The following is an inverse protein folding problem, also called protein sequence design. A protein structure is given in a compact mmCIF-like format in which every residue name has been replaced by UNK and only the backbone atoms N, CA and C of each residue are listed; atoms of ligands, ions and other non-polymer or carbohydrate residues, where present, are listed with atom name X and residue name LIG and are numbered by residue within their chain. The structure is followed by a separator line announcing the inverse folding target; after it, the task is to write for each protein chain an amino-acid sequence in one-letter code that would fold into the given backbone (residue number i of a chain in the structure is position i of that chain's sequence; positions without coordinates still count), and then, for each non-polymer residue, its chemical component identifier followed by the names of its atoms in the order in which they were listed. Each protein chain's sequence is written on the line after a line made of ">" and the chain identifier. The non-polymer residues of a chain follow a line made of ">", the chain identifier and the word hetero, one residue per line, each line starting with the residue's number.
data_IF_544833600784
#
_entry.id   IF_544833600784
#
_cell.length_a   1.000
_cell.length_b   1.000
_cell.length_c   1.000
_cell.angle_alpha   90.00
_cell.angle_beta   90.00
_cell.angle_gamma   90.00
#
_symmetry.space_group_name_H-M   'P 1'
#
loop_
_entity.id
_entity.type
_entity.pdbx_description
1 polymer ?
#
# COMPACT_ATOMS: atom_id res chain seq x y z
N UNK A 1 -19.21 -13.80 6.87
CA UNK A 1 -17.99 -13.27 5.83
C UNK A 1 -17.63 -14.69 6.27
N UNK A 2 -17.21 -15.21 4.87
CA UNK A 2 -16.49 -16.98 5.16
C UNK A 2 -15.32 -16.38 5.60
N UNK A 3 -15.32 -18.06 5.75
CA UNK A 3 -14.45 -18.42 7.19
C UNK A 3 -12.81 -17.76 6.12
N UNK A 4 -12.41 -17.89 4.99
CA UNK A 4 -11.82 -17.30 4.10
C UNK A 4 -10.80 -16.19 4.45
N UNK A 5 -12.38 -15.30 4.29
CA UNK A 5 -12.01 -13.74 4.35
C UNK A 5 -11.56 -13.24 5.57
N UNK A 6 -12.43 -13.84 6.73
CA UNK A 6 -12.27 -13.99 8.06
C UNK A 6 -10.16 -14.15 8.37
N UNK A 7 -9.99 -15.45 7.76
CA UNK A 7 -8.29 -15.26 8.06
C UNK A 7 -7.65 -14.52 7.39
N UNK A 8 -7.65 -14.22 6.01
CA UNK A 8 -6.90 -12.89 5.41
C UNK A 8 -7.29 -11.74 5.94
N UNK A 9 -8.61 -11.49 6.92
CA UNK A 9 -8.32 -10.32 7.10
C UNK A 9 -7.60 -9.87 8.72
N UNK A 10 -7.90 -11.16 9.01
CA UNK A 10 -7.09 -10.99 10.48
C UNK A 10 -5.28 -11.48 10.15
N UNK A 11 -5.04 -12.25 9.46
CA UNK A 11 -3.96 -12.07 9.46
C UNK A 11 -2.90 -11.00 8.52
N UNK A 12 -4.19 -9.98 7.83
CA UNK A 12 -3.52 -9.01 7.58
C UNK A 12 -3.38 -7.96 8.22
N UNK A 13 -4.09 -7.69 9.26
CA UNK A 13 -3.73 -6.90 10.46
C UNK A 13 -2.58 -7.40 11.44
N UNK A 14 -2.63 -8.52 11.84
CA UNK A 14 -1.33 -8.87 12.18
C UNK A 14 -0.18 -8.69 11.74
N UNK A 15 0.19 -8.86 10.04
CA UNK A 15 1.25 -8.45 8.89
C UNK A 15 1.36 -6.91 9.63
N UNK A 16 0.42 -5.89 9.10
CA UNK A 16 0.94 -4.10 8.96
C UNK A 16 0.63 -4.01 10.30
N UNK A 17 0.80 -4.91 11.34
CA UNK A 17 1.09 -4.24 13.04
C UNK A 17 2.72 -4.63 13.43
N UNK A 18 2.68 -5.95 12.87
CA UNK A 18 3.84 -7.28 13.49
C UNK A 18 5.09 -7.41 12.47
N UNK A 19 4.58 -7.10 11.10
CA UNK A 19 5.57 -7.75 10.65
C UNK A 19 5.07 -9.24 10.14
N UNK A 20 5.61 -9.69 8.83
CA UNK A 20 4.64 -10.81 8.25
C UNK A 20 5.51 -12.27 8.97
N UNK A 21 7.06 -12.14 9.69
CA UNK A 21 7.87 -13.04 10.11
C UNK A 21 7.59 -13.25 12.04
N UNK A 22 6.31 -11.98 12.38
CA UNK A 22 5.96 -11.97 13.34
C UNK A 22 4.77 -12.60 14.07
N UNK A 23 4.04 -13.43 13.33
CA UNK A 23 2.53 -13.44 13.54
C UNK A 23 3.22 -15.47 12.60
N UNK A 24 1.95 -16.86 13.54
CA UNK A 24 1.99 -17.51 12.75
C UNK A 24 0.29 -17.92 12.95
N UNK A 25 -0.26 -19.34 12.22
CA UNK A 25 -1.53 -19.68 12.14
C UNK A 25 -2.15 -19.66 13.66
N UNK A 26 -0.75 -20.21 14.64
CA UNK A 26 -2.05 -20.05 16.04
C UNK A 26 -2.24 -18.82 16.21
N UNK A 27 -1.01 -17.36 16.12
CA UNK A 27 -1.78 -16.23 16.95
C UNK A 27 -2.90 -16.05 15.76
N UNK A 28 -2.99 -16.53 14.87
CA UNK A 28 -4.63 -16.27 13.66
C UNK A 28 -5.46 -17.26 14.71
N UNK A 29 -5.23 -18.26 14.83
CA UNK A 29 -6.58 -19.24 15.93
C UNK A 29 -7.09 -18.88 16.26
N UNK A 30 -5.94 -18.46 17.77
CA UNK A 30 -6.61 -17.57 19.01
C UNK A 30 -7.41 -16.06 19.03
N UNK A 31 -7.12 -15.64 18.00
CA UNK A 31 -7.77 -14.17 17.57
C UNK A 31 -9.07 -14.26 16.94
N UNK A 32 -9.26 -15.69 15.99
CA UNK A 32 -10.73 -15.38 15.61
C UNK A 32 -11.37 -17.21 15.77
N UNK A 33 -10.87 -17.48 17.22
CA UNK A 33 -11.42 -18.73 17.63
C UNK A 33 -12.07 -19.90 16.65
N UNK A 34 -11.20 -20.49 15.93
CA UNK A 34 -10.84 -21.12 14.77
C UNK A 34 -9.48 -22.00 15.13
N UNK A 35 -9.83 -23.92 14.59
CA UNK A 35 -9.05 -24.52 14.89
C UNK A 35 -7.73 -24.17 13.98
N UNK A 36 -6.60 -24.84 13.78
CA UNK A 36 -5.43 -24.85 12.60
C UNK A 36 -5.96 -25.34 11.64
N UNK A 37 -6.18 -26.60 11.41
CA UNK A 37 -6.56 -27.26 10.54
C UNK A 37 -7.39 -26.53 9.62
N UNK A 38 -8.18 -25.99 10.09
CA UNK A 38 -9.25 -24.74 9.31
C UNK A 38 -8.52 -23.94 8.27
N UNK A 39 -7.39 -23.53 9.10
CA UNK A 39 -6.35 -22.54 8.27
C UNK A 39 -5.62 -22.98 7.25
N UNK A 40 -5.24 -24.18 7.37
CA UNK A 40 -4.31 -25.03 6.52
C UNK A 40 -5.32 -25.80 5.14
N UNK A 41 -6.42 -25.94 5.67
CA UNK A 41 -7.20 -26.43 4.75
C UNK A 41 -7.66 -24.98 3.60
N UNK A 42 -7.44 -23.94 3.80
CA UNK A 42 -7.43 -23.05 2.93
C UNK A 42 -6.09 -22.24 2.11
N UNK A 43 -5.25 -21.97 3.49
CA UNK A 43 -3.92 -21.47 2.90
C UNK A 43 -3.18 -23.10 3.56
N UNK A 44 -2.31 -23.79 2.78
CA UNK A 44 -1.35 -24.75 3.36
C UNK A 44 -0.20 -24.51 3.67
N UNK A 45 0.32 -23.25 2.95
CA UNK A 45 1.31 -22.53 3.77
C UNK A 45 1.26 -21.09 3.78
N UNK A 46 1.79 -20.79 5.16
CA UNK A 46 2.03 -18.88 5.09
C UNK A 46 2.28 -18.28 4.30
N UNK A 47 2.69 -18.77 3.14
CA UNK A 47 3.03 -18.29 1.80
C UNK A 47 1.96 -18.02 1.21
N UNK A 48 1.41 -18.86 0.86
CA UNK A 48 -0.47 -18.99 0.04
C UNK A 48 -0.97 -17.85 0.62
N UNK A 49 -1.18 -17.79 2.51
CA UNK A 49 -2.33 -16.59 2.79
C UNK A 49 -1.27 -15.36 2.62
N UNK A 50 0.10 -15.36 2.32
CA UNK A 50 0.86 -13.86 2.01
C UNK A 50 0.55 -13.68 0.65
N UNK A 51 0.16 -14.32 -0.26
CA UNK A 51 0.04 -14.31 -1.32
C UNK A 51 -1.50 -13.83 -1.77
N UNK A 52 -2.72 -14.42 -0.56
CA UNK A 52 -3.69 -13.58 -0.91
C UNK A 52 -3.98 -12.56 -0.12
N UNK A 53 -2.98 -12.51 0.33
CA UNK A 53 -3.31 -10.87 1.04
C UNK A 53 -2.87 -9.97 0.13
N UNK A 54 -1.72 -10.04 -0.23
CA UNK A 54 -1.25 -8.67 -1.51
C UNK A 54 -2.72 -8.92 -2.50
N UNK A 55 -2.74 -10.00 -3.04
CA UNK A 55 -3.70 -10.10 -4.36
C UNK A 55 -5.33 -9.11 -3.53
N UNK A 56 -5.91 -9.72 -2.22
CA UNK A 56 -7.00 -9.12 -1.87
C UNK A 56 -6.35 -7.17 -1.64
N UNK A 57 -5.10 -6.75 -1.93
CA UNK A 57 -5.01 -5.20 -1.60
C UNK A 57 -4.89 -4.69 -3.20
N UNK A 58 -4.26 -5.78 -3.82
CA UNK A 58 -4.26 -5.62 -5.46
C UNK A 58 -5.82 -5.44 -5.69
N UNK A 59 -6.68 -5.88 -5.31
CA UNK A 59 -8.25 -5.82 -6.37
C UNK A 59 -8.83 -4.92 -5.38
N UNK A 60 -8.39 -4.13 -4.39
CA UNK A 60 -9.08 -3.36 -4.00
C UNK A 60 -8.09 -1.80 -4.44
N UNK A 61 -7.31 -1.85 -4.77
CA UNK A 61 -6.47 -0.81 -5.97
C UNK A 61 -7.07 -0.83 -6.87
N UNK A 62 -7.27 -2.24 -8.27
CA UNK A 62 -8.02 -1.93 -9.35
C UNK A 62 -9.04 -1.32 -8.79
N UNK A 63 -9.82 -1.81 -7.87
CA UNK A 63 -11.52 -0.75 -7.46
C UNK A 63 -11.14 0.71 -7.48
N UNK A 64 -10.25 1.23 -6.56
CA UNK A 64 -9.52 2.57 -6.50
C UNK A 64 -8.87 2.87 -7.90
N UNK A 65 -8.66 2.26 -8.56
CA UNK A 65 -8.34 2.83 -10.19
C UNK A 65 -9.33 3.07 -10.81
N UNK A 66 -10.07 2.08 -10.75
CA UNK A 66 -11.49 2.15 -11.43
C UNK A 66 -12.87 3.34 -10.93
N UNK A 67 -12.88 3.77 -9.30
CA UNK A 67 -13.26 4.48 -9.38
C UNK A 67 -12.81 5.98 -9.42
N UNK A 68 -11.54 6.35 -10.06
CA UNK A 68 -11.03 7.42 -10.73
C UNK A 68 -10.88 8.00 -11.84
N UNK A 69 -11.68 7.24 -12.80
CA UNK A 69 -12.08 7.21 -14.13
C UNK A 69 -12.76 8.44 -14.63
N UNK A 70 -12.11 9.11 -15.49
CA UNK A 70 -12.63 10.48 -15.37
C UNK A 70 -12.80 11.72 -14.74
N UNK A 71 -11.51 11.18 -13.47
CA UNK A 71 -11.31 12.26 -12.36
C UNK A 71 -10.14 12.80 -13.26
N UNK A 72 -9.93 14.10 -13.04
CA UNK A 72 -8.49 15.34 -12.44
C UNK A 72 -7.30 14.49 -12.61
N UNK A 73 -5.74 14.97 -12.70
CA UNK A 73 -4.87 14.53 -12.34
C UNK A 73 -4.65 14.51 -10.72
N UNK A 74 -5.34 16.09 -10.32
CA UNK A 74 -5.22 16.52 -8.90
C UNK A 74 -5.86 15.57 -8.19
N UNK A 75 -7.32 15.10 -8.76
CA UNK A 75 -8.28 14.43 -7.90
C UNK A 75 -7.42 13.08 -7.49
N UNK A 76 -6.59 12.37 -9.21
CA UNK A 76 -6.34 10.81 -8.42
C UNK A 76 -5.32 11.14 -7.19
N UNK A 77 -4.05 12.14 -7.85
CA UNK A 77 -3.16 12.23 -6.51
C UNK A 77 -3.31 12.74 -5.21
N UNK A 78 -4.31 13.22 -5.50
CA UNK A 78 -5.28 13.33 -3.84
C UNK A 78 -5.70 12.13 -3.28
N UNK A 79 -6.10 11.34 -4.18
CA UNK A 79 -6.58 9.98 -3.65
C UNK A 79 -5.43 9.28 -2.74
N UNK A 80 -4.21 9.22 -3.97
CA UNK A 80 -2.90 8.51 -3.24
C UNK A 80 -2.97 9.16 -1.78
N UNK A 81 -2.59 10.31 -1.93
CA UNK A 81 -2.20 11.03 -0.84
C UNK A 81 -3.41 10.99 0.33
N UNK A 82 -4.95 10.69 -0.20
CA UNK A 82 -5.40 10.42 1.13
C UNK A 82 -5.26 8.78 1.41
N UNK A 83 -4.77 7.99 1.26
CA UNK A 83 -4.73 6.63 1.40
C UNK A 83 -3.36 6.31 2.07
N UNK A 84 -2.53 7.38 1.98
CA UNK A 84 -1.50 6.89 3.24
C UNK A 84 -1.61 8.01 3.91
N UNK A 85 -2.05 8.88 4.36
CA UNK A 85 -3.08 9.51 5.37
C UNK A 85 -3.84 9.16 6.22
N UNK A 86 -4.78 8.16 5.56
CA UNK A 86 -5.09 6.93 6.87
C UNK A 86 -4.49 5.99 6.94
N UNK A 87 -3.31 5.34 6.68
CA UNK A 87 -2.11 4.63 7.44
C UNK A 87 -1.83 5.62 8.58
N UNK A 88 -1.38 6.75 8.35
CA UNK A 88 -1.03 7.55 9.41
C UNK A 88 -1.82 7.17 10.77
N UNK A 89 -3.43 8.04 10.39
CA UNK A 89 -4.49 8.55 11.28
C UNK A 89 -4.56 6.64 12.06
N UNK A 90 -4.24 5.18 10.84
CA UNK A 90 -4.26 4.22 11.99
C UNK A 90 -3.29 3.46 12.46
N UNK A 91 -2.10 4.40 12.49
CA UNK A 91 -0.58 4.03 12.91
C UNK A 91 -0.62 2.61 12.45
N UNK A 92 -0.69 2.36 11.15
CA UNK A 92 -0.52 1.04 10.23
C UNK A 92 0.79 1.56 9.26
N UNK A 93 0.99 0.74 8.29
CA UNK A 93 2.11 0.87 7.36
C UNK A 93 1.37 0.16 5.82
N UNK A 94 1.84 0.74 5.27
CA UNK A 94 1.29 0.06 3.51
C UNK A 94 1.82 -1.34 3.46
N UNK A 95 0.77 -2.25 2.90
CA UNK A 95 1.33 -3.65 2.92
C UNK A 95 2.80 -4.18 1.98
N UNK A 96 2.81 -2.91 1.11
CA UNK A 96 4.36 -2.81 0.79
C UNK A 96 5.32 -3.14 1.54
N UNK A 97 5.72 -1.68 2.47
CA UNK A 97 6.38 -1.60 3.17
C UNK A 97 6.48 -2.55 4.53
N UNK A 98 5.42 -3.09 4.75
CA UNK A 98 5.71 -4.09 6.03
C UNK A 98 5.89 -5.36 5.50
N UNK A 99 5.70 -5.70 4.43
CA UNK A 99 6.54 -7.15 3.64
C UNK A 99 7.46 -6.93 3.19
N UNK A 100 8.79 -5.55 2.41
CA UNK A 100 9.58 -5.76 2.40
C UNK A 100 10.95 -5.50 3.58
N UNK A 101 9.88 -4.96 5.24
CA UNK A 101 11.02 -5.92 5.72
C UNK A 101 11.69 -6.88 6.26
N UNK A 102 10.72 -7.35 5.70
CA UNK A 102 11.02 -9.20 6.10
C UNK A 102 11.78 -9.45 4.23
N UNK A 103 11.94 -8.84 3.63
CA UNK A 103 11.96 -9.37 2.29
C UNK A 103 13.19 -10.26 2.10
N UNK A 104 14.41 -10.04 2.69
CA UNK A 104 15.07 -11.54 2.57
C UNK A 104 14.90 -12.80 3.28
N UNK A 105 13.91 -12.94 4.02
CA UNK A 105 13.28 -14.31 4.61
C UNK A 105 12.25 -14.48 4.02
N UNK A 106 11.98 -14.46 2.88
CA UNK A 106 10.11 -14.56 1.69
C UNK A 106 10.79 -15.20 0.89
N UNK A 107 10.36 -16.12 1.01
CA UNK A 107 10.39 -17.22 -0.54
C UNK A 107 9.90 -16.19 -2.00
N UNK A 108 10.71 -16.68 -3.04
CA UNK A 108 10.57 -16.03 -4.47
C UNK A 108 9.09 -15.89 -4.61
N UNK A 109 8.27 -17.01 -4.83
CA UNK A 109 6.90 -16.22 -5.32
C UNK A 109 6.03 -15.19 -4.43
N UNK A 110 6.05 -15.05 -3.26
CA UNK A 110 6.18 -13.70 -2.49
C UNK A 110 6.70 -12.81 -2.51
N UNK A 111 8.35 -12.71 -3.18
CA UNK A 111 8.58 -11.76 -3.43
C UNK A 111 7.97 -11.45 -4.76
N UNK A 112 7.54 -12.14 -5.88
CA UNK A 112 7.30 -11.48 -6.93
C UNK A 112 5.87 -11.03 -6.96
N UNK A 113 4.77 -11.49 -6.40
CA UNK A 113 4.05 -10.89 -5.74
C UNK A 113 4.08 -9.66 -5.31
N UNK A 114 5.30 -9.00 -4.45
CA UNK A 114 5.18 -8.13 -4.00
C UNK A 114 5.47 -7.00 -4.76
N UNK A 115 6.57 -7.67 -5.91
CA UNK A 115 7.11 -7.01 -6.93
C UNK A 115 6.12 -6.08 -7.97
N UNK A 116 4.96 -7.19 -8.68
CA UNK A 116 3.94 -7.20 -9.40
C UNK A 116 3.39 -6.11 -8.66
N UNK A 117 2.49 -6.17 -7.89
CA UNK A 117 1.98 -4.99 -7.00
C UNK A 117 2.56 -3.43 -6.31
N UNK A 118 3.81 -3.40 -6.74
CA UNK A 118 4.90 -2.24 -6.21
C UNK A 118 4.96 -1.78 -7.53
N UNK A 119 5.09 -2.38 -8.76
CA UNK A 119 5.39 -1.70 -10.49
C UNK A 119 4.01 -1.40 -10.11
N UNK A 120 2.81 -2.06 -10.01
CA UNK A 120 1.09 -1.64 -9.99
C UNK A 120 1.15 -0.17 -9.68
N UNK A 121 1.32 0.22 -8.63
CA UNK A 121 1.17 1.32 -7.63
C UNK A 121 1.71 2.43 -8.66
N UNK A 122 3.45 1.86 -9.07
CA UNK A 122 4.33 2.72 -9.04
C UNK A 122 3.65 3.47 -10.85
N UNK A 123 3.27 2.52 -11.97
CA UNK A 123 2.99 2.87 -13.06
C UNK A 123 1.53 3.50 -12.78
N UNK A 124 0.36 3.17 -12.21
CA UNK A 124 -1.15 4.23 -11.85
C UNK A 124 -0.02 5.10 -11.16
N UNK A 125 0.59 5.76 -10.31
CA UNK A 125 1.15 6.97 -9.77
C UNK A 125 1.67 7.88 -11.51
N UNK A 126 2.47 6.93 -12.23
CA UNK A 126 3.84 7.56 -13.22
C UNK A 126 2.22 8.49 -14.20
N UNK A 127 1.32 7.12 -14.38
CA UNK A 127 0.21 7.81 -15.36
C UNK A 127 -0.64 9.22 -14.91
N UNK A 128 -0.57 9.40 -13.27
CA UNK A 128 -1.56 10.41 -13.06
C UNK A 128 -0.49 11.67 -13.40
N UNK A 129 0.85 11.72 -13.15
CA UNK A 129 1.31 12.41 -13.82
C UNK A 129 1.48 13.14 -15.20
N UNK A 130 1.80 11.94 -16.24
CA UNK A 130 1.56 12.04 -17.49
C UNK A 130 0.11 12.44 -17.86
N UNK A 131 -0.99 12.54 -17.13
CA UNK A 131 -2.57 12.98 -17.38
C UNK A 131 -2.53 14.70 -17.10
N UNK A 132 -1.70 14.75 -15.96
CA UNK A 132 -1.61 16.10 -14.98
C UNK A 132 -0.52 17.00 -16.21
N UNK A 133 0.37 16.47 -16.88
CA UNK A 133 1.22 17.45 -17.83
C UNK A 133 0.37 17.52 -19.16
N UNK A 134 -0.92 16.62 -19.37
CA UNK A 134 -1.70 17.01 -20.31
C UNK A 134 -2.75 18.15 -20.00
N UNK A 135 -3.17 17.80 -18.98
CA UNK A 135 -3.89 18.78 -18.71
C UNK A 135 -3.43 19.94 -18.15
N UNK A 136 -2.02 20.27 -18.44
CA UNK A 136 -0.96 21.68 -17.94
C UNK A 136 -1.53 22.07 -16.56
N UNK A 137 -1.67 20.67 -15.70
CA UNK A 137 -1.36 21.34 -14.61
C UNK A 137 -0.63 21.16 -12.67
N UNK A 138 0.18 20.02 -14.06
CA UNK A 138 1.46 19.67 -13.36
C UNK A 138 2.43 19.93 -14.83
N UNK A 139 3.97 20.74 -13.78
CA UNK A 139 5.12 20.78 -14.44
C UNK A 139 5.36 20.05 -15.37
N UNK A 140 6.50 19.95 -16.26
CA UNK A 140 7.04 19.00 -16.97
C UNK A 140 7.84 18.72 -16.51
N UNK A 141 8.26 17.14 -16.58
CA UNK A 141 8.90 16.23 -15.70
C UNK A 141 9.28 15.07 -16.95
N UNK A 142 10.94 15.36 -17.00
CA UNK A 142 11.54 14.21 -17.64
C UNK A 142 11.55 13.16 -17.57
N UNK A 143 11.28 12.43 -16.58
CA UNK A 143 10.74 10.91 -16.27
C UNK A 143 9.49 10.84 -14.93
N UNK A 144 8.40 10.63 -15.86
CA UNK A 144 7.10 10.30 -14.94
C UNK A 144 7.63 9.35 -14.10
N UNK A 145 7.76 8.08 -14.59
CA UNK A 145 8.08 6.72 -13.86
C UNK A 145 9.07 7.19 -12.73
N UNK A 146 10.17 8.52 -12.93
CA UNK A 146 11.28 8.33 -11.47
C UNK A 146 10.28 9.34 -10.75
N UNK A 147 9.88 9.61 -11.15
CA UNK A 147 9.00 11.16 -10.34
C UNK A 147 7.94 9.96 -9.32
N UNK A 148 7.47 9.25 -10.10
CA UNK A 148 6.06 8.16 -8.98
C UNK A 148 7.21 7.34 -8.29
N UNK A 149 8.34 6.81 -8.27
CA UNK A 149 9.07 5.82 -7.60
C UNK A 149 9.68 7.23 -6.71
N UNK A 150 9.46 8.06 -6.34
CA UNK A 150 10.20 9.28 -5.92
C UNK A 150 9.01 9.45 -4.66
N UNK A 151 8.01 9.79 -5.43
CA UNK A 151 6.89 10.17 -4.50
C UNK A 151 6.13 9.02 -3.95
N UNK A 152 6.18 7.62 -3.80
CA UNK A 152 5.99 6.96 -3.87
C UNK A 152 6.67 6.03 -1.99
N UNK A 153 8.34 6.40 -2.37
CA UNK A 153 9.25 6.27 -1.75
C UNK A 153 9.04 7.14 -0.25
N UNK A 154 8.68 8.72 -0.85
CA UNK A 154 8.64 9.23 0.47
C UNK A 154 7.32 9.13 1.01
N UNK A 155 6.14 9.04 0.45
CA UNK A 155 4.85 8.81 1.18
C UNK A 155 5.06 7.36 2.27
N UNK A 156 6.10 6.68 1.44
CA UNK A 156 6.38 5.48 2.00
C UNK A 156 7.06 5.26 3.70
N UNK A 157 8.34 6.52 3.63
CA UNK A 157 8.82 6.62 4.57
C UNK A 157 8.25 7.42 5.62
N UNK A 158 7.57 8.65 5.17
CA UNK A 158 6.89 9.78 6.05
C UNK A 158 5.93 8.95 6.43
N UNK A 159 4.88 7.91 6.62
CA UNK A 159 4.13 7.03 7.61
C UNK A 159 5.21 6.74 8.24
N UNK A 160 6.40 6.31 8.26
CA UNK A 160 7.35 5.61 8.73
C UNK A 160 7.95 6.45 10.30
N UNK A 161 8.08 7.91 9.68
CA UNK A 161 8.50 8.77 10.51
C UNK A 161 7.07 9.17 11.42
N UNK A 162 5.92 9.47 10.54
CA UNK A 162 4.44 10.10 11.72
C UNK A 162 4.49 8.83 12.68
N UNK A 163 5.13 7.26 12.13
CA UNK A 163 4.26 6.39 13.51
C UNK A 163 5.78 6.56 14.78
N UNK A 164 7.01 7.06 14.32
CA UNK A 164 7.74 7.47 15.26
C UNK A 164 7.52 8.07 16.03
N UNK A 165 7.36 10.03 15.57
CA UNK A 165 7.01 11.11 15.91
C UNK A 165 5.51 11.15 17.02
N UNK A 166 4.58 10.29 16.72
CA UNK A 166 3.18 10.04 17.39
C UNK A 166 2.15 11.51 16.58
N UNK A 167 2.71 12.14 15.55
CA UNK A 167 2.47 13.25 14.94
C UNK A 167 1.89 13.15 13.42
N UNK A 168 1.19 13.79 12.92
CA UNK A 168 0.22 13.86 11.64
C UNK A 168 0.32 15.16 11.30
N UNK A 169 0.95 15.73 11.70
CA UNK A 169 1.25 17.36 10.86
C UNK A 169 1.91 17.52 9.74
N UNK A 170 2.90 16.62 10.13
CA UNK A 170 4.54 16.49 9.12
C UNK A 170 3.76 16.21 7.80
N UNK A 171 3.12 14.87 7.90
CA UNK A 171 2.52 14.54 6.83
C UNK A 171 1.65 14.99 6.13
N UNK A 172 0.92 15.86 6.57
CA UNK A 172 0.24 16.71 5.58
C UNK A 172 1.10 17.82 5.18
N UNK A 173 1.83 18.44 5.89
CA UNK A 173 2.45 19.31 5.10
C UNK A 173 3.54 18.90 4.17
N UNK A 174 4.33 17.69 4.54
CA UNK A 174 5.04 16.95 3.50
C UNK A 174 4.45 16.95 1.74
N UNK A 175 3.14 16.25 2.19
CA UNK A 175 2.37 16.00 1.19
C UNK A 175 1.97 17.62 0.04
N UNK A 176 1.66 18.37 0.83
CA UNK A 176 1.75 19.94 0.27
C UNK A 176 2.69 20.11 -0.01
N UNK A 177 3.86 19.98 0.46
CA UNK A 177 5.23 20.20 -0.60
C UNK A 177 5.25 19.79 -1.67
N UNK A 178 5.09 18.04 -1.86
CA UNK A 178 5.41 17.40 -2.84
C UNK A 178 4.40 17.99 -4.14
N UNK A 179 2.91 18.47 -3.51
CA UNK A 179 2.19 18.82 -4.94
C UNK A 179 2.77 20.25 -4.89
N UNK A 180 2.79 21.34 -4.58
CA UNK A 180 3.31 22.84 -5.07
C UNK A 180 4.31 22.18 -5.54
N UNK A 181 5.55 21.46 -5.59
CA UNK A 181 6.29 20.73 -6.50
C UNK A 181 6.20 20.37 -7.89
N UNK A 182 4.97 19.89 -8.48
CA UNK A 182 4.42 19.35 -9.08
C UNK A 182 3.24 20.32 -10.12
N UNK A 183 2.48 20.86 -9.20
CA UNK A 183 1.62 21.99 -9.77
C UNK A 183 2.19 23.03 -10.33
N UNK A 184 1.99 24.16 -11.35
CA UNK A 184 1.90 24.84 -12.38
C UNK A 184 1.58 26.12 -11.19
N UNK A 185 2.29 26.99 -10.55
CA UNK A 185 1.91 28.22 -9.55
C UNK A 185 1.17 29.11 -10.75
N UNK A 186 0.06 29.55 -10.96
CA UNK A 186 0.10 30.43 -11.59
C UNK A 186 0.67 32.40 -11.13
#
# INVERSE_FOLDING_TARGET
>A
MEMKEQIITEANTLLVEKGFNAFSYKTITEKIDIKTSSIHYHFPTKRDLGIAIIQKHQQAFEQTIAKTNGKTALEKIGKLFLYYKRLVAEQKVCIVGALTSDINTLDEPLRQEILIFSEAIVNWTASILQDGQTQKVFKPLPNTKLKAKQIIASLMALVQIARIEKNKTGFDLMTQMILDELTINE
#
